data_IF_963604965051
#
_entry.id   IF_963604965051
#
_cell.length_a   1.000
_cell.length_b   1.000
_cell.length_c   1.000
_cell.angle_alpha   90.00
_cell.angle_beta   90.00
_cell.angle_gamma   90.00
#
_symmetry.space_group_name_H-M   'P 1'
#
loop_
_entity.id
_entity.type
_entity.pdbx_description
1 polymer ?
#
# COMPACT_ATOMS: atom_id res chain seq x y z
N UNK A 1 -6.55 -32.12 50.23
CA UNK A 1 -6.67 -32.74 49.10
C UNK A 1 -6.24 -31.83 47.84
N UNK A 2 -5.75 -32.48 47.34
CA UNK A 2 -5.13 -32.00 46.19
C UNK A 2 -6.16 -31.54 44.64
N UNK A 3 -6.15 -30.21 44.15
CA UNK A 3 -6.81 -30.20 42.79
C UNK A 3 -6.03 -30.35 42.13
N UNK A 4 -6.25 -31.53 41.33
CA UNK A 4 -5.79 -31.82 39.63
C UNK A 4 -6.03 -30.36 38.69
N UNK A 5 -5.15 -30.27 37.97
CA UNK A 5 -5.31 -29.02 36.94
C UNK A 5 -5.40 -30.17 35.69
N UNK A 6 -6.51 -30.08 34.94
CA UNK A 6 -6.91 -31.13 33.40
C UNK A 6 -6.73 -30.29 32.68
N UNK A 7 -4.98 -31.09 31.86
CA UNK A 7 -4.41 -30.43 30.45
C UNK A 7 -5.45 -30.76 29.40
N UNK A 8 -5.33 -29.81 28.34
CA UNK A 8 -6.53 -29.82 27.70
C UNK A 8 -5.76 -30.84 26.44
N UNK A 9 -6.88 -31.46 25.44
CA UNK A 9 -6.08 -32.39 24.56
C UNK A 9 -5.28 -32.00 23.45
N UNK A 10 -4.27 -32.90 23.15
CA UNK A 10 -3.76 -32.62 22.57
C UNK A 10 -4.25 -32.91 21.37
N UNK A 11 -4.36 -32.26 20.25
CA UNK A 11 -4.81 -32.73 18.72
C UNK A 11 -5.56 -31.19 17.95
N UNK A 12 -5.47 -29.86 18.33
CA UNK A 12 -5.51 -29.16 17.84
C UNK A 12 -4.47 -28.19 17.24
N UNK A 13 -3.86 -28.51 16.20
CA UNK A 13 -3.06 -27.44 15.52
C UNK A 13 -3.73 -26.53 15.24
N UNK A 14 -2.82 -25.40 15.43
CA UNK A 14 -3.49 -23.98 15.22
C UNK A 14 -3.61 -23.61 13.29
N UNK A 15 -4.95 -23.43 13.27
CA UNK A 15 -5.02 -23.60 11.29
C UNK A 15 -4.51 -22.30 10.85
N UNK A 16 -2.86 -21.76 11.14
CA UNK A 16 -2.47 -20.29 10.96
C UNK A 16 -1.36 -20.63 9.88
N UNK A 17 -1.42 -22.04 9.02
CA UNK A 17 -0.80 -22.43 8.08
C UNK A 17 -1.29 -21.75 6.79
N UNK A 18 -0.33 -21.19 5.52
CA UNK A 18 -0.74 -21.09 4.87
C UNK A 18 -0.03 -21.85 3.87
N UNK A 19 -0.68 -22.63 3.42
CA UNK A 19 0.21 -23.91 2.36
C UNK A 19 0.27 -23.01 1.03
N UNK A 20 1.32 -22.05 1.12
CA UNK A 20 1.30 -21.71 -0.07
C UNK A 20 1.36 -21.98 -1.21
N UNK A 21 0.25 -22.11 -2.17
CA UNK A 21 1.02 -22.58 -3.41
C UNK A 21 2.24 -22.52 -4.39
N UNK A 22 3.19 -23.17 -4.87
CA UNK A 22 4.37 -22.70 -5.50
C UNK A 22 3.96 -22.22 -6.92
N UNK A 23 3.86 -21.04 -6.97
CA UNK A 23 3.58 -19.97 -8.23
C UNK A 23 4.62 -20.28 -9.29
N UNK A 24 5.79 -20.73 -9.04
CA UNK A 24 7.41 -19.94 -9.91
C UNK A 24 7.59 -21.30 -10.53
N UNK A 25 6.75 -22.67 -10.18
CA UNK A 25 6.95 -23.83 -11.26
C UNK A 25 6.70 -24.13 -12.48
N UNK A 26 7.21 -24.31 -13.26
CA UNK A 26 6.83 -24.09 -14.81
C UNK A 26 5.46 -24.81 -15.12
N UNK A 27 4.92 -25.39 -14.06
CA UNK A 27 3.92 -26.51 -14.50
C UNK A 27 2.88 -24.66 -13.84
N UNK A 28 2.95 -23.99 -12.95
CA UNK A 28 1.98 -23.35 -12.15
C UNK A 28 1.85 -21.88 -13.19
N UNK A 29 3.46 -21.99 -14.01
CA UNK A 29 3.40 -21.05 -15.24
C UNK A 29 2.49 -20.44 -15.95
N UNK A 30 2.13 -21.68 -16.86
CA UNK A 30 1.96 -22.49 -17.53
C UNK A 30 0.29 -22.58 -17.43
N UNK A 31 -0.30 -22.95 -16.16
CA UNK A 31 -1.60 -22.24 -15.80
C UNK A 31 -1.99 -21.24 -16.20
N UNK A 32 -1.25 -20.25 -15.18
CA UNK A 32 -1.23 -18.65 -15.13
C UNK A 32 -1.75 -18.55 -16.97
N UNK A 33 -0.63 -18.79 -17.93
CA UNK A 33 -0.94 -18.73 -19.36
C UNK A 33 -2.22 -18.85 -19.37
N UNK A 34 -2.65 -20.53 -19.51
CA UNK A 34 -3.87 -20.67 -19.99
C UNK A 34 -4.86 -19.79 -19.45
N UNK A 35 -4.74 -19.44 -18.02
CA UNK A 35 -5.92 -18.82 -17.11
C UNK A 35 -6.19 -17.48 -17.80
N UNK A 36 -5.43 -16.95 -18.11
CA UNK A 36 -5.10 -15.63 -18.99
C UNK A 36 -5.79 -15.84 -20.45
N UNK A 37 -5.29 -16.74 -20.89
CA UNK A 37 -6.60 -17.18 -22.81
C UNK A 37 -7.57 -16.99 -22.65
N UNK A 38 -7.71 -18.14 -21.18
CA UNK A 38 -9.38 -17.87 -20.68
C UNK A 38 -10.34 -16.89 -20.62
N UNK A 39 -9.79 -16.11 -19.72
CA UNK A 39 -10.28 -14.86 -19.09
C UNK A 39 -10.50 -13.85 -20.66
N UNK A 40 -9.51 -13.81 -21.32
CA UNK A 40 -9.85 -13.32 -22.54
C UNK A 40 -10.73 -14.05 -23.01
N UNK A 41 -10.79 -15.09 -23.60
CA UNK A 41 -12.17 -15.39 -24.18
C UNK A 41 -13.23 -15.73 -24.11
N UNK A 42 -13.49 -15.72 -22.54
CA UNK A 42 -14.73 -15.45 -22.13
C UNK A 42 -15.44 -14.30 -22.06
N UNK A 43 -14.51 -13.00 -22.08
CA UNK A 43 -14.59 -11.91 -21.74
C UNK A 43 -15.10 -11.68 -23.17
N UNK A 44 -14.96 -12.42 -24.75
CA UNK A 44 -15.28 -11.91 -25.79
C UNK A 44 -16.65 -12.72 -26.07
N UNK A 45 -16.67 -13.69 -25.42
CA UNK A 45 -18.20 -14.88 -25.14
C UNK A 45 -18.58 -15.90 -24.07
N UNK A 46 -18.92 -15.13 -23.29
CA UNK A 46 -19.55 -15.52 -22.14
C UNK A 46 -19.92 -17.10 -21.93
N UNK A 47 -20.85 -17.42 -23.16
CA UNK A 47 -21.09 -18.62 -23.62
C UNK A 47 -20.46 -19.45 -23.44
N UNK A 48 -19.04 -19.34 -23.97
CA UNK A 48 -17.69 -20.38 -25.03
C UNK A 48 -17.65 -21.81 -23.81
N UNK A 49 -17.50 -22.58 -24.74
CA UNK A 49 -17.54 -23.81 -24.43
C UNK A 49 -15.74 -24.31 -23.24
N UNK A 50 -15.73 -24.12 -22.01
CA UNK A 50 -14.29 -23.75 -21.75
C UNK A 50 -13.40 -25.31 -21.58
N UNK A 51 -14.44 -26.32 -21.82
CA UNK A 51 -13.46 -27.87 -21.90
C UNK A 51 -12.99 -27.65 -24.04
N UNK A 52 -13.22 -26.57 -24.83
CA UNK A 52 -13.14 -26.53 -26.08
C UNK A 52 -11.78 -25.86 -25.87
N UNK A 53 -11.53 -24.74 -25.41
CA UNK A 53 -10.71 -23.91 -25.27
C UNK A 53 -9.71 -24.07 -23.80
N UNK A 54 -9.85 -25.08 -23.44
CA UNK A 54 -8.74 -25.58 -22.48
C UNK A 54 -7.76 -27.06 -23.33
N UNK A 55 -8.17 -27.15 -24.39
CA UNK A 55 -7.39 -28.11 -25.42
C UNK A 55 -7.27 -29.10 -25.09
N UNK A 56 -7.21 -30.33 -26.43
CA UNK A 56 -7.32 -32.32 -25.35
C UNK A 56 -6.04 -32.39 -25.22
N UNK A 57 -5.01 -31.31 -25.98
CA UNK A 57 -3.23 -31.52 -24.96
C UNK A 57 -2.75 -30.70 -23.74
N UNK A 58 -3.70 -30.47 -23.09
CA UNK A 58 -3.31 -29.50 -21.73
C UNK A 58 -2.92 -30.58 -20.63
N UNK A 59 -4.42 -31.63 -20.46
CA UNK A 59 -3.88 -32.34 -19.50
C UNK A 59 -2.41 -33.02 -19.46
N UNK A 60 -2.25 -33.49 -20.80
CA UNK A 60 -0.92 -34.45 -20.92
C UNK A 60 0.73 -33.12 -20.69
N UNK A 61 0.81 -31.72 -21.38
CA UNK A 61 1.53 -31.10 -20.82
C UNK A 61 1.57 -30.56 -19.63
N UNK A 62 0.46 -30.17 -19.22
CA UNK A 62 0.63 -29.96 -17.37
C UNK A 62 1.24 -31.06 -16.73
N UNK A 63 1.29 -32.27 -17.01
CA UNK A 63 1.94 -33.60 -16.34
C UNK A 63 3.70 -33.82 -16.51
N UNK A 64 4.12 -33.25 -18.01
CA UNK A 64 5.19 -33.00 -17.99
C UNK A 64 6.03 -31.87 -17.60
N UNK A 65 5.37 -30.76 -17.58
CA UNK A 65 5.84 -29.67 -17.08
C UNK A 65 5.93 -29.97 -15.17
N UNK A 66 4.80 -30.78 -14.60
CA UNK A 66 5.12 -31.23 -12.77
C UNK A 66 6.48 -31.64 -13.21
N UNK A 67 7.04 -32.54 -14.13
CA UNK A 67 7.91 -34.32 -13.96
C UNK A 67 9.40 -33.31 -14.49
N UNK A 68 9.24 -31.85 -15.29
CA UNK A 68 10.63 -31.39 -15.39
C UNK A 68 11.56 -30.41 -14.11
N UNK A 69 10.45 -30.57 -13.41
CA UNK A 69 10.92 -29.45 -11.99
C UNK A 69 12.03 -30.26 -11.24
N UNK A 70 12.14 -31.36 -11.56
CA UNK A 70 12.64 -32.09 -10.38
C UNK A 70 13.93 -32.16 -10.49
N UNK A 71 14.68 -30.88 -11.36
CA UNK A 71 16.43 -30.67 -11.11
C UNK A 71 16.82 -29.84 -10.55
N UNK A 72 18.07 -29.45 -10.05
CA UNK A 72 18.11 -28.20 -9.05
C UNK A 72 18.55 -27.14 -10.32
N UNK A 73 18.20 -25.79 -9.81
CA UNK A 73 18.36 -24.53 -10.18
C UNK A 73 19.76 -24.04 -10.41
N UNK A 74 20.71 -23.33 -11.02
CA UNK A 74 22.45 -23.11 -11.20
C UNK A 74 21.93 -21.62 -10.44
N UNK A 75 22.71 -20.79 -10.21
CA UNK A 75 23.65 -19.54 -9.22
C UNK A 75 23.17 -18.47 -9.66
N UNK A 76 22.37 -17.46 -8.88
CA UNK A 76 21.98 -16.15 -9.41
C UNK A 76 23.14 -15.00 -9.43
N UNK A 77 22.39 -13.69 -10.40
CA UNK A 77 22.96 -12.93 -10.92
C UNK A 77 23.51 -12.02 -9.72
N UNK A 78 25.09 -10.81 -9.95
CA UNK A 78 25.63 -10.43 -9.04
C UNK A 78 24.42 -9.15 -8.64
N UNK A 79 24.57 -8.84 -7.06
CA UNK A 79 23.69 -7.72 -6.53
C UNK A 79 24.47 -6.51 -7.26
N UNK A 80 23.82 -5.11 -6.75
CA UNK A 80 24.68 -3.99 -7.12
C UNK A 80 25.21 -3.67 -5.74
N UNK A 81 26.45 -2.51 -5.51
CA UNK A 81 27.67 -2.35 -4.98
C UNK A 81 26.97 -1.38 -3.36
N UNK A 82 25.70 -1.06 -3.83
CA UNK A 82 25.64 -0.33 -2.61
C UNK A 82 24.62 -1.06 -2.21
N UNK A 83 24.10 -2.24 -2.10
CA UNK A 83 23.58 -3.36 -1.05
C UNK A 83 24.21 -3.65 -0.24
N UNK A 84 23.49 -3.65 1.25
CA UNK A 84 24.88 -4.01 2.60
C UNK A 84 24.87 -5.96 2.29
N UNK A 85 24.25 -6.57 1.16
CA UNK A 85 24.30 -7.82 0.98
C UNK A 85 25.30 -7.97 -0.09
N UNK A 86 26.13 -7.10 -0.33
CA UNK A 86 27.52 -6.87 -1.04
C UNK A 86 28.91 -7.03 -0.19
N UNK A 87 28.62 -6.92 0.99
CA UNK A 87 29.62 -6.67 2.44
C UNK A 87 29.70 -7.93 3.11
N UNK A 88 28.43 -8.56 3.17
CA UNK A 88 28.77 -10.10 3.85
C UNK A 88 29.42 -11.35 3.02
N UNK A 89 29.93 -12.57 3.35
CA UNK A 89 30.48 -13.37 2.73
C UNK A 89 29.16 -14.36 2.34
N UNK A 90 29.51 -15.14 1.40
CA UNK A 90 28.96 -15.98 0.57
C UNK A 90 28.09 -16.67 1.08
N UNK A 91 28.68 -17.79 2.39
CA UNK A 91 27.91 -18.61 2.96
C UNK A 91 27.26 -18.14 4.45
N UNK A 92 27.05 -16.74 4.58
CA UNK A 92 26.67 -16.40 5.77
C UNK A 92 25.56 -15.71 5.15
N UNK A 93 25.24 -15.82 3.52
CA UNK A 93 23.93 -15.38 3.36
C UNK A 93 23.02 -16.73 3.06
N UNK A 94 23.41 -17.45 2.95
CA UNK A 94 22.62 -18.91 2.88
C UNK A 94 22.43 -19.14 4.20
N UNK A 95 23.08 -19.48 5.02
CA UNK A 95 22.69 -18.77 6.47
C UNK A 95 21.77 -18.69 7.11
N UNK A 96 21.97 -17.00 6.92
CA UNK A 96 20.77 -15.53 7.47
C UNK A 96 19.94 -15.79 6.55
N UNK A 97 19.67 -16.15 5.24
CA UNK A 97 18.26 -16.14 4.05
C UNK A 97 17.66 -17.03 5.04
N UNK A 98 18.33 -18.22 5.46
CA UNK A 98 17.34 -19.45 5.69
C UNK A 98 16.71 -19.34 7.32
N UNK A 99 17.57 -18.62 7.89
CA UNK A 99 17.35 -18.72 9.61
C UNK A 99 16.20 -17.03 9.35
N UNK A 100 16.19 -16.29 8.47
CA UNK A 100 15.29 -15.59 7.70
C UNK A 100 14.11 -15.44 7.51
N UNK A 101 14.02 -16.91 6.59
CA UNK A 101 12.88 -17.20 6.20
C UNK A 101 12.36 -17.97 7.61
N UNK A 102 12.93 -19.06 8.25
CA UNK A 102 12.21 -19.49 9.33
C UNK A 102 11.58 -19.05 10.26
N UNK A 103 12.42 -17.74 10.68
CA UNK A 103 12.06 -16.67 11.25
C UNK A 103 10.67 -15.69 11.49
N UNK A 104 10.41 -15.62 9.86
CA UNK A 104 9.11 -15.05 9.01
C UNK A 104 7.87 -16.31 8.93
N UNK A 105 8.70 -17.63 8.95
CA UNK A 105 7.24 -18.71 8.76
C UNK A 105 7.02 -18.77 10.26
N UNK A 106 7.48 -19.11 11.39
CA UNK A 106 7.16 -18.66 12.82
C UNK A 106 6.00 -17.46 13.00
N UNK A 107 6.60 -16.28 12.35
CA UNK A 107 5.84 -14.76 12.57
C UNK A 107 4.03 -14.91 12.23
N UNK A 108 3.85 -14.00 13.28
CA UNK A 108 1.73 -14.08 13.26
C UNK A 108 2.44 -13.08 11.96
N UNK A 109 1.12 -12.88 11.23
CA UNK A 109 1.10 -12.20 10.20
C UNK A 109 0.03 -11.41 10.65
N UNK A 110 0.40 -10.41 10.77
CA UNK A 110 -0.21 -8.66 10.88
C UNK A 110 -1.00 -8.50 9.73
N UNK A 111 -0.66 -8.41 8.70
CA UNK A 111 -1.13 -8.39 6.59
C UNK A 111 -0.75 -9.40 5.96
N UNK A 112 -1.74 -9.10 4.66
CA UNK A 112 -1.28 -9.93 3.64
C UNK A 112 -1.80 -9.48 2.40
N UNK A 113 -1.07 -8.78 1.77
CA UNK A 113 -1.94 -7.98 0.36
C UNK A 113 -2.45 -9.17 -0.18
N UNK A 114 -4.10 -9.11 -0.70
CA UNK A 114 -4.83 -9.75 -1.49
C UNK A 114 -4.00 -10.72 -2.84
N UNK A 115 -3.48 -9.81 -3.44
CA UNK A 115 -2.67 -10.18 -4.39
C UNK A 115 -1.19 -10.72 -3.99
N UNK A 116 -0.87 -12.02 -4.37
CA UNK A 116 -0.03 -12.79 -3.52
C UNK A 116 1.87 -12.54 -3.70
N UNK A 117 1.81 -11.33 -3.99
CA UNK A 117 3.35 -10.87 -4.53
C UNK A 117 3.67 -9.62 -3.87
N UNK A 118 2.40 -8.95 -3.46
CA UNK A 118 3.17 -7.22 -3.48
C UNK A 118 3.50 -6.77 -1.53
N UNK A 119 3.07 -7.67 -0.90
CA UNK A 119 3.59 -7.12 0.63
C UNK A 119 2.84 -7.88 1.44
N UNK A 120 3.87 -8.21 2.36
CA UNK A 120 3.34 -9.19 3.94
C UNK A 120 3.73 -8.71 4.89
N UNK A 121 2.66 -8.44 6.06
CA UNK A 121 3.63 -7.44 7.41
C UNK A 121 3.73 -9.02 8.56
N UNK A 122 4.65 -8.77 9.20
CA UNK A 122 5.01 -10.14 10.18
C UNK A 122 5.28 -9.88 11.43
N UNK A 123 4.17 -10.01 12.44
CA UNK A 123 5.03 -9.60 13.99
C UNK A 123 6.44 -10.53 14.34
N UNK A 124 7.40 -10.46 13.88
CA UNK A 124 8.28 -11.13 14.65
C UNK A 124 8.96 -11.32 15.89
N UNK A 125 8.59 -10.48 16.81
CA UNK A 125 8.37 -10.56 18.28
C UNK A 125 7.95 -9.48 18.88
N UNK A 126 8.16 -9.15 20.36
CA UNK A 126 7.05 -8.25 20.96
C UNK A 126 8.09 -7.08 21.03
N UNK A 127 7.60 -6.47 19.86
CA UNK A 127 8.31 -4.83 19.40
C UNK A 127 8.85 -4.65 18.19
N UNK A 128 8.97 -6.31 17.44
CA UNK A 128 9.38 -5.87 16.02
C UNK A 128 8.14 -6.45 15.17
N UNK A 129 8.02 -6.02 13.85
CA UNK A 129 7.52 -5.85 13.19
C UNK A 129 7.98 -5.53 11.81
N UNK A 130 8.13 -6.63 10.24
CA UNK A 130 9.05 -7.37 9.37
C UNK A 130 7.52 -7.01 8.44
N UNK A 131 7.94 -5.89 7.39
CA UNK A 131 7.28 -5.69 6.12
C UNK A 131 8.38 -6.09 4.92
N UNK A 132 7.36 -7.17 4.55
CA UNK A 132 8.24 -7.72 3.41
C UNK A 132 7.41 -7.46 1.79
N UNK A 133 8.26 -6.74 1.37
CA UNK A 133 7.61 -6.08 -0.18
C UNK A 133 8.68 -5.75 -1.42
N UNK A 134 8.10 -5.34 -2.46
CA UNK A 134 8.72 -5.80 -3.63
C UNK A 134 9.87 -4.46 -3.05
N UNK A 135 11.16 -4.03 -3.57
CA UNK A 135 12.14 -3.10 -3.39
C UNK A 135 11.76 -0.94 -3.46
N UNK A 136 10.88 -1.34 -4.74
CA UNK A 136 10.00 -0.03 -5.22
C UNK A 136 9.34 0.43 -4.29
N UNK A 137 8.81 -0.15 -3.26
CA UNK A 137 7.37 0.31 -2.54
C UNK A 137 8.64 0.73 -0.91
N UNK A 138 9.37 0.12 -0.76
CA UNK A 138 10.19 0.22 0.76
C UNK A 138 10.73 1.45 0.53
N UNK A 139 11.76 1.70 -0.53
CA UNK A 139 12.54 3.33 -0.77
C UNK A 139 12.19 4.79 -0.12
N UNK A 140 10.90 4.86 -0.17
CA UNK A 140 10.10 6.02 0.48
C UNK A 140 9.65 5.78 1.58
N UNK A 141 9.12 4.80 2.32
CA UNK A 141 9.02 4.72 3.63
C UNK A 141 10.26 4.79 4.57
N UNK A 142 11.59 4.07 3.81
CA UNK A 142 12.75 3.79 4.47
C UNK A 142 13.35 4.83 4.96
N UNK A 143 12.88 6.14 3.95
CA UNK A 143 13.29 7.40 3.72
C UNK A 143 12.75 8.88 4.54
N UNK A 144 11.49 8.55 4.65
CA UNK A 144 10.30 9.57 5.23
C UNK A 144 10.41 8.89 6.65
N UNK A 145 10.43 7.68 7.37
CA UNK A 145 10.37 7.61 8.63
C UNK A 145 11.36 8.06 9.95
N UNK A 146 12.55 8.08 9.05
CA UNK A 146 14.02 8.94 9.66
C UNK A 146 13.83 10.08 10.16
N UNK A 147 13.16 10.88 8.52
CA UNK A 147 13.18 12.14 8.49
C UNK A 147 12.13 12.58 9.70
N UNK A 148 11.10 11.91 9.75
CA UNK A 148 10.08 12.12 10.07
C UNK A 148 10.41 12.10 12.03
N UNK A 149 10.88 11.30 12.36
CA UNK A 149 11.75 11.11 13.86
C UNK A 149 12.27 12.16 14.32
N UNK A 150 12.92 12.72 13.20
CA UNK A 150 13.87 13.84 13.10
C UNK A 150 13.18 15.24 13.57
N UNK A 151 12.49 15.69 12.64
CA UNK A 151 11.41 16.81 12.70
C UNK A 151 10.06 16.57 13.20
N UNK A 152 9.63 15.42 13.62
CA UNK A 152 8.02 15.45 14.48
C UNK A 152 8.92 14.01 15.70
N UNK A 153 9.31 14.42 16.49
CA UNK A 153 9.83 13.07 17.18
C UNK A 153 8.82 12.94 17.94
N UNK A 154 7.72 13.58 18.26
CA UNK A 154 5.99 13.28 18.99
C UNK A 154 4.91 13.04 18.48
N UNK A 155 5.03 13.02 16.65
CA UNK A 155 4.42 12.05 15.87
C UNK A 155 4.61 10.87 16.25
N UNK A 156 3.62 9.58 16.27
CA UNK A 156 3.99 8.55 17.17
C UNK A 156 4.44 7.37 15.60
N UNK A 157 5.62 7.50 15.26
CA UNK A 157 5.93 6.91 14.07
C UNK A 157 7.06 5.81 14.74
N UNK A 158 6.73 4.31 14.12
CA UNK A 158 7.13 3.27 14.63
C UNK A 158 7.60 2.41 13.30
N UNK A 159 8.83 2.43 12.38
CA UNK A 159 9.40 1.50 11.56
C UNK A 159 9.65 -0.03 11.84
N UNK A 160 9.50 -0.05 13.07
CA UNK A 160 9.54 -1.42 13.45
C UNK A 160 9.51 -2.07 14.41
N UNK A 161 8.30 -0.89 15.37
CA UNK A 161 7.74 -1.49 16.87
C UNK A 161 6.44 -1.93 16.55
N UNK A 162 5.81 -2.98 17.29
CA UNK A 162 4.53 -3.20 16.96
C UNK A 162 4.16 -1.70 17.95
N UNK A 163 2.85 -1.64 17.45
CA UNK A 163 1.95 -0.51 17.89
C UNK A 163 0.57 -1.77 18.23
N UNK A 164 0.52 -1.56 19.47
CA UNK A 164 -0.36 -2.33 19.94
C UNK A 164 -1.66 -1.35 19.78
N UNK A 165 -2.62 -2.05 18.84
CA UNK A 165 -3.81 -1.01 18.88
C UNK A 165 -4.68 -1.77 17.89
N UNK A 166 -6.01 -1.41 17.44
CA UNK A 166 -6.99 -1.73 16.56
C UNK A 166 -7.16 -0.72 15.14
N UNK A 167 -6.67 -1.20 13.82
CA UNK A 167 -6.92 -0.46 12.90
C UNK A 167 -8.41 0.27 12.80
N UNK A 168 -8.73 1.61 12.24
CA UNK A 168 -9.68 2.40 12.40
C UNK A 168 -10.73 1.79 11.28
N UNK A 169 -10.75 1.06 10.43
CA UNK A 169 -11.69 0.06 9.35
C UNK A 169 -12.39 -1.31 10.52
N UNK A 170 -12.03 -1.52 11.18
CA UNK A 170 -12.17 -2.71 12.26
C UNK A 170 -13.22 -2.04 13.32
N UNK A 171 -12.87 -0.98 13.47
CA UNK A 171 -13.61 -0.33 15.04
C UNK A 171 -14.66 0.70 14.42
N UNK A 172 -14.73 1.23 13.29
CA UNK A 172 -15.58 2.62 13.12
C UNK A 172 -16.84 2.23 13.10
N UNK A 173 -17.39 1.28 12.24
CA UNK A 173 -18.70 0.82 12.12
C UNK A 173 -19.36 0.52 13.51
N UNK A 174 -18.43 0.80 15.04
CA UNK A 174 -18.67 0.41 16.09
C UNK A 174 -18.90 1.66 16.89
N UNK A 175 -18.52 2.35 16.05
CA UNK A 175 -17.86 4.14 17.04
C UNK A 175 -19.35 5.13 16.80
N UNK A 176 -19.80 5.97 18.62
CA UNK A 176 -20.96 6.51 17.86
C UNK A 176 -20.39 7.84 17.30
N UNK A 177 -21.42 9.01 17.22
CA UNK A 177 -20.65 10.00 16.25
C UNK A 177 -19.76 10.89 16.93
N UNK A 178 -19.99 10.93 18.56
CA UNK A 178 -18.84 11.89 19.29
C UNK A 178 -17.79 11.26 19.26
N UNK A 179 -17.66 10.12 19.39
CA UNK A 179 -16.18 8.90 19.23
C UNK A 179 -15.83 9.63 17.57
N UNK A 180 -16.59 9.21 16.89
CA UNK A 180 -16.01 9.67 15.21
C UNK A 180 -15.36 11.16 15.10
N UNK A 181 -15.97 11.99 15.38
CA UNK A 181 -15.53 13.36 15.77
C UNK A 181 -14.91 13.83 16.26
N UNK A 182 -14.32 12.92 17.87
CA UNK A 182 -13.27 13.36 18.06
C UNK A 182 -11.96 12.57 17.57
N UNK A 183 -11.82 11.33 16.66
CA UNK A 183 -11.20 10.80 16.40
C UNK A 183 -10.77 11.77 14.93
N UNK A 184 -11.71 12.34 14.21
CA UNK A 184 -11.38 13.03 12.99
C UNK A 184 -10.40 14.82 13.75
N UNK A 185 -11.26 15.19 15.10
CA UNK A 185 -10.58 16.19 15.40
C UNK A 185 -8.60 15.41 15.86
N UNK A 186 -8.71 14.60 16.23
CA UNK A 186 -7.17 14.34 16.85
C UNK A 186 -6.31 14.21 15.86
N UNK A 187 -7.19 13.51 14.19
CA UNK A 187 -6.02 13.36 12.92
C UNK A 187 -5.99 14.72 12.46
N UNK A 188 -6.75 15.40 12.33
CA UNK A 188 -6.66 17.12 12.13
C UNK A 188 -5.57 17.71 12.83
N UNK A 189 -5.18 17.60 14.31
CA UNK A 189 -4.07 18.08 14.64
C UNK A 189 -3.28 17.74 14.44
N UNK A 190 -2.55 16.42 14.56
CA UNK A 190 -2.01 15.28 13.56
C UNK A 190 -0.95 15.86 12.72
N UNK A 191 -2.26 15.99 11.20
CA UNK A 191 -1.77 16.37 9.89
C UNK A 191 -1.48 18.03 9.78
N UNK A 192 -2.28 18.65 10.52
CA UNK A 192 -1.45 20.09 10.70
C UNK A 192 0.07 19.90 11.69
N UNK A 193 0.08 19.28 12.12
CA UNK A 193 1.62 19.40 12.56
C UNK A 193 1.98 18.29 11.51
N UNK A 194 2.19 17.70 10.67
CA UNK A 194 2.64 17.31 9.51
C UNK A 194 2.46 18.14 8.69
N UNK A 195 2.25 18.81 8.33
CA UNK A 195 2.02 19.68 7.06
C UNK A 195 2.76 21.17 7.56
N UNK A 196 3.06 21.48 9.14
CA UNK A 196 4.09 22.37 9.10
C UNK A 196 5.32 22.16 8.90
N UNK A 197 6.04 21.44 8.83
CA UNK A 197 6.80 20.75 7.98
C UNK A 197 7.52 21.30 7.18
N UNK A 198 9.26 22.40 7.41
CA UNK A 198 9.42 23.13 6.34
C UNK A 198 9.97 22.70 5.07
N UNK A 199 9.26 23.30 3.95
CA UNK A 199 10.27 22.98 2.39
C UNK A 199 10.62 23.54 2.49
N UNK A 200 12.17 22.64 2.02
CA UNK A 200 13.05 22.89 1.81
C UNK A 200 13.45 23.65 0.50
N UNK A 201 14.17 25.39 -0.05
CA UNK A 201 14.51 25.25 -0.98
C UNK A 201 15.35 24.55 -1.79
N UNK A 202 14.73 24.24 -2.96
CA UNK A 202 15.15 23.68 -4.80
C UNK A 202 14.50 21.99 -4.08
N UNK A 203 13.79 21.47 -3.10
CA UNK A 203 13.57 20.20 -2.97
C UNK A 203 12.00 19.92 -3.82
N UNK A 204 12.55 18.87 -4.84
CA UNK A 204 11.86 18.47 -5.97
C UNK A 204 10.09 18.31 -5.34
N UNK A 205 8.70 18.01 -5.75
CA UNK A 205 8.08 17.76 -5.28
C UNK A 205 8.18 16.08 -5.23
N UNK A 206 7.21 15.35 -4.64
CA UNK A 206 7.23 13.91 -4.35
C UNK A 206 8.12 13.31 -3.37
N UNK A 207 8.10 12.57 -2.91
CA UNK A 207 8.84 11.63 -2.26
C UNK A 207 10.41 12.48 -1.68
N UNK A 208 10.91 11.77 -0.81
CA UNK A 208 12.31 12.49 -0.18
C UNK A 208 13.36 11.85 -0.72
N UNK A 209 14.02 12.97 -1.22
CA UNK A 209 15.81 12.36 -1.66
C UNK A 209 15.60 12.25 -3.35
N UNK A 210 14.48 13.30 -4.01
CA UNK A 210 13.75 12.72 -5.16
C UNK A 210 13.50 11.93 -5.33
N UNK A 211 12.99 10.95 -4.86
CA UNK A 211 12.12 10.15 -5.30
C UNK A 211 11.23 9.94 -5.93
N UNK A 212 10.69 11.31 -6.55
CA UNK A 212 9.71 11.71 -7.08
C UNK A 212 8.28 11.74 -6.77
N UNK A 213 7.39 12.14 -7.69
CA UNK A 213 6.08 11.99 -7.41
C UNK A 213 5.26 10.64 -7.63
N UNK A 214 4.68 10.30 -6.76
CA UNK A 214 4.07 8.95 -7.13
C UNK A 214 2.13 9.99 -6.99
N UNK A 215 1.69 8.48 -7.93
CA UNK A 215 0.14 8.84 -7.86
C UNK A 215 -0.02 7.36 -8.20
N UNK A 216 -0.35 6.78 -6.83
CA UNK A 216 -1.19 5.60 -6.98
C UNK A 216 -2.97 5.38 -6.97
N UNK A 217 -3.05 5.12 -8.20
CA UNK A 217 -4.57 4.75 -8.09
C UNK A 217 -5.16 3.05 -8.79
N UNK A 218 -5.05 2.96 -9.67
CA UNK A 218 -5.54 1.69 -10.23
C UNK A 218 -3.82 0.35 -10.38
N UNK A 219 -2.95 1.52 -10.77
CA UNK A 219 -1.43 1.49 -10.87
C UNK A 219 -0.37 2.42 -10.38
N UNK A 220 0.20 2.28 -10.02
CA UNK A 220 1.47 3.54 -9.50
C UNK A 220 2.04 4.03 -10.46
N UNK A 221 1.38 5.45 -11.09
CA UNK A 221 2.48 6.19 -11.70
C UNK A 221 3.51 6.90 -11.01
N UNK A 222 5.11 6.94 -11.28
CA UNK A 222 6.17 7.52 -10.55
C UNK A 222 6.93 8.17 -12.03
N UNK A 223 6.84 9.64 -10.87
CA UNK A 223 7.65 10.92 -12.36
C UNK A 223 8.70 10.40 -12.65
N UNK A 224 9.12 10.66 -14.28
CA UNK A 224 10.57 10.18 -14.75
C UNK A 224 11.73 11.32 -14.60
N UNK A 225 11.52 12.18 -14.09
CA UNK A 225 12.41 13.32 -13.57
C UNK A 225 11.84 14.25 -12.61
N UNK A 226 12.56 15.01 -11.92
CA UNK A 226 12.16 15.60 -10.61
C UNK A 226 11.21 16.82 -11.13
N UNK A 227 9.76 17.17 -10.60
CA UNK A 227 8.96 17.84 -10.52
C UNK A 227 9.27 19.01 -9.44
N UNK A 228 9.65 20.48 -10.35
CA UNK A 228 10.08 21.66 -9.22
C UNK A 228 8.95 22.36 -9.35
N UNK A 229 8.00 22.69 -9.46
CA UNK A 229 6.91 23.44 -9.16
C UNK A 229 5.61 22.90 -9.60
N UNK A 230 4.15 23.25 -9.16
CA UNK A 230 3.23 22.93 -9.41
C UNK A 230 2.44 22.81 -10.97
N UNK A 231 2.95 23.32 -11.70
CA UNK A 231 2.59 23.41 -13.14
C UNK A 231 3.00 21.74 -13.29
N UNK A 232 4.65 21.42 -13.50
CA UNK A 232 4.88 20.07 -13.75
C UNK A 232 4.30 19.55 -12.86
N UNK A 233 4.27 18.99 -11.71
CA UNK A 233 3.11 18.14 -10.61
C UNK A 233 1.57 18.30 -11.83
N UNK A 234 1.04 19.71 -11.84
CA UNK A 234 -0.39 19.24 -12.87
C UNK A 234 -0.10 18.40 -14.52
N UNK A 235 0.91 19.41 -14.87
CA UNK A 235 1.66 18.27 -16.32
C UNK A 235 1.51 16.55 -15.74
N UNK A 236 2.56 16.29 -14.67
CA UNK A 236 2.72 15.17 -14.53
C UNK A 236 1.00 14.77 -14.35
N UNK A 237 -0.01 14.94 -13.68
CA UNK A 237 -1.05 14.37 -13.12
C UNK A 237 -2.09 14.27 -14.16
N UNK A 238 -2.08 14.88 -15.58
CA UNK A 238 -2.85 14.80 -16.59
C UNK A 238 -2.06 13.99 -17.59
N UNK A 239 -0.79 13.43 -17.41
CA UNK A 239 -0.24 12.84 -18.41
C UNK A 239 -0.66 11.76 -18.56
N UNK A 240 -0.65 11.09 -20.01
CA UNK A 240 -0.56 9.62 -20.38
C UNK A 240 -2.28 9.05 -20.24
N UNK A 241 -3.54 10.09 -20.08
CA UNK A 241 -4.54 9.64 -20.42
C UNK A 241 -4.73 8.42 -21.04
N UNK A 242 -5.60 7.70 -21.19
CA UNK A 242 -5.95 6.81 -21.84
C UNK A 242 -7.98 6.63 -22.11
N UNK A 243 -8.62 7.53 -21.27
CA UNK A 243 -10.34 7.30 -21.10
C UNK A 243 -10.44 9.10 -21.74
N UNK A 244 -9.24 10.33 -21.89
CA UNK A 244 -9.53 11.60 -22.02
C UNK A 244 -8.77 11.75 -22.86
N UNK A 245 -9.56 12.47 -24.30
CA UNK A 245 -9.26 12.88 -24.95
C UNK A 245 -7.94 14.43 -24.80
N UNK A 246 -7.09 14.78 -25.65
CA UNK A 246 -6.38 16.04 -25.10
C UNK A 246 -7.14 17.23 -25.19
N UNK A 247 -8.03 17.31 -25.90
CA UNK A 247 -9.12 18.49 -25.80
C UNK A 247 -9.66 18.74 -24.45
N UNK A 248 -10.22 17.95 -23.87
CA UNK A 248 -11.17 17.55 -22.23
C UNK A 248 -9.87 17.67 -21.62
N UNK A 249 -8.82 17.51 -22.04
CA UNK A 249 -7.49 17.43 -20.93
C UNK A 249 -7.32 18.72 -20.51
N UNK A 250 -7.18 19.50 -21.22
CA UNK A 250 -7.21 21.05 -21.80
C UNK A 250 -8.08 21.65 -21.22
N UNK A 251 -9.01 21.62 -21.76
CA UNK A 251 -10.52 21.86 -21.00
C UNK A 251 -10.48 22.10 -19.09
N UNK A 252 -10.30 20.52 -18.84
CA UNK A 252 -9.79 20.22 -17.39
C UNK A 252 -9.42 21.39 -16.69
N UNK A 253 -8.40 21.16 -17.69
CA UNK A 253 -6.73 22.03 -16.67
C UNK A 253 -7.39 23.63 -16.31
N UNK A 254 -8.20 24.02 -17.50
CA UNK A 254 -8.58 25.48 -17.77
C UNK A 254 -9.44 25.87 -16.78
N UNK A 255 -10.04 24.88 -15.84
CA UNK A 255 -10.30 24.60 -14.75
C UNK A 255 -10.12 24.85 -12.93
N UNK A 256 -8.50 24.48 -13.50
CA UNK A 256 -8.08 24.41 -12.06
C UNK A 256 -7.87 26.12 -12.07
N UNK A 257 -7.77 26.29 -10.25
CA UNK A 257 -7.28 27.79 -9.92
C UNK A 257 -6.15 27.87 -10.41
N UNK A 258 -6.21 29.50 -10.82
CA UNK A 258 -4.91 29.99 -10.56
C UNK A 258 -3.84 30.52 -9.61
N UNK A 259 -4.78 30.15 -8.52
CA UNK A 259 -3.73 30.32 -7.28
C UNK A 259 -2.57 29.33 -6.53
N UNK A 260 -1.75 29.53 -6.59
CA UNK A 260 -0.71 28.60 -6.31
C UNK A 260 -1.30 27.98 -4.96
N UNK A 261 -1.64 26.56 -5.07
CA UNK A 261 -1.41 26.16 -3.79
C UNK A 261 -0.13 26.18 -2.88
N UNK A 262 0.01 25.67 -1.23
CA UNK A 262 0.93 25.59 -0.73
C UNK A 262 1.45 24.42 -1.17
N UNK A 263 2.84 24.37 -0.86
CA UNK A 263 3.71 22.71 -0.77
C UNK A 263 3.54 22.31 0.72
N UNK A 264 3.11 20.79 0.56
CA UNK A 264 3.08 20.68 2.47
C UNK A 264 3.84 19.31 2.23
N UNK A 265 3.91 18.61 3.46
CA UNK A 265 4.15 16.98 3.92
C UNK A 265 3.07 16.62 3.82
N UNK A 266 2.50 15.47 3.33
CA UNK A 266 1.84 14.94 2.64
C UNK A 266 1.94 13.25 3.22
N UNK A 267 0.79 12.17 3.47
CA UNK A 267 1.26 10.92 3.87
C UNK A 267 0.60 9.86 2.65
N UNK A 268 -0.43 10.96 1.81
CA UNK A 268 -0.41 10.31 0.34
C UNK A 268 -1.33 8.79 0.00
N UNK A 269 -1.79 8.49 1.69
CA UNK A 269 -2.30 6.88 1.61
C UNK A 269 -2.83 7.44 3.36
N UNK A 270 -3.93 8.40 3.70
CA UNK A 270 -4.68 7.96 4.81
C UNK A 270 -6.11 7.57 4.59
N UNK A 271 -6.31 5.91 5.29
CA UNK A 271 -7.38 5.41 5.29
C UNK A 271 -7.63 5.11 6.39
N UNK A 272 -8.25 4.43 6.53
CA UNK A 272 -9.08 3.85 7.91
C UNK A 272 -8.11 2.98 8.34
N UNK A 273 -7.99 1.81 7.64
CA UNK A 273 -6.73 0.78 7.79
C UNK A 273 -5.76 0.96 8.04
N UNK A 274 -4.93 2.53 7.78
CA UNK A 274 -3.63 2.72 8.15
C UNK A 274 -3.40 4.08 9.56
N UNK A 275 -4.74 3.91 9.82
CA UNK A 275 -5.13 4.67 11.34
C UNK A 275 -5.13 3.35 12.35
N UNK A 276 -4.20 3.36 13.32
CA UNK A 276 -3.99 2.84 14.61
C UNK A 276 -4.65 3.97 15.50
N UNK A 277 -5.66 3.01 16.54
CA UNK A 277 -6.22 3.30 17.49
C UNK A 277 -6.06 2.59 18.98
N UNK A 278 -6.07 3.04 20.22
CA UNK A 278 -6.09 2.66 21.48
C UNK A 278 -7.15 3.17 21.93
N UNK A 279 -7.65 2.01 23.14
CA UNK A 279 -8.94 2.34 23.46
C UNK A 279 -8.04 2.23 25.31
N UNK A 280 -8.36 3.39 26.00
CA UNK A 280 -8.44 3.36 27.45
C UNK A 280 -9.21 2.64 28.19
N UNK A 281 -8.75 2.91 29.61
CA UNK A 281 -10.05 1.87 30.87
C UNK A 281 -11.01 3.21 30.68
N UNK A 282 -11.66 3.83 30.48
CA UNK A 282 -12.74 4.42 30.42
C UNK A 282 -13.49 4.59 29.14
N UNK A 283 -12.75 4.14 27.67
CA UNK A 283 -13.65 3.63 26.77
C UNK A 283 -13.44 4.41 25.62
N UNK A 284 -12.89 5.49 25.90
CA UNK A 284 -12.32 6.06 24.84
C UNK A 284 -11.28 5.86 24.05
N UNK A 285 -11.24 6.64 22.41
CA UNK A 285 -10.18 5.97 21.26
C UNK A 285 -9.57 7.27 20.96
N UNK A 286 -8.58 6.65 21.17
CA UNK A 286 -6.88 7.71 20.99
C UNK A 286 -6.47 7.48 19.47
N UNK A 287 -6.17 8.27 18.67
CA UNK A 287 -5.26 7.65 17.53
C UNK A 287 -3.84 7.27 18.29
N UNK A 288 -3.06 6.54 17.81
CA UNK A 288 -1.89 6.20 18.48
C UNK A 288 -0.28 6.26 17.62
N UNK A 289 -1.11 5.81 16.15
CA UNK A 289 -0.17 5.98 15.03
C UNK A 289 -1.05 5.76 13.33
N UNK A 290 -0.39 6.23 12.64
CA UNK A 290 -0.74 6.68 11.02
C UNK A 290 0.79 5.91 10.82
N UNK A 291 0.41 4.84 10.13
CA UNK A 291 1.09 3.45 9.08
C UNK A 291 1.52 3.75 7.46
N UNK A 292 2.41 2.88 7.21
CA UNK A 292 1.94 2.93 5.29
C UNK A 292 2.36 3.97 4.56
N UNK A 293 3.88 4.76 5.00
CA UNK A 293 4.08 6.15 4.31
C UNK A 293 5.02 6.03 3.19
N UNK A 294 4.58 4.86 2.30
CA UNK A 294 5.36 4.30 1.27
C UNK A 294 5.01 5.71 -0.11
N UNK A 295 3.82 6.09 0.17
CA UNK A 295 3.17 7.06 -0.91
C UNK A 295 3.31 8.64 -0.42
N UNK A 296 4.21 9.19 0.97
CA UNK A 296 4.72 10.24 1.11
C UNK A 296 5.75 11.00 0.44
N UNK A 297 5.50 12.40 1.12
CA UNK A 297 6.19 13.38 0.15
C UNK A 297 6.29 14.49 0.25
N UNK A 298 6.68 15.91 -0.52
CA UNK A 298 6.08 16.92 -0.48
C UNK A 298 5.47 17.11 -1.29
N UNK A 299 4.24 17.44 -1.39
CA UNK A 299 2.99 17.35 -2.24
C UNK A 299 2.17 18.59 -2.00
N UNK A 300 1.61 19.23 -3.39
CA UNK A 300 0.44 20.55 -3.16
C UNK A 300 -0.64 20.33 -2.18
N UNK A 301 -1.22 21.50 -1.38
CA UNK A 301 -1.59 20.96 0.04
C UNK A 301 -3.35 20.16 -0.50
N UNK A 302 -3.68 20.73 -1.40
CA UNK A 302 -5.42 19.72 -2.14
C UNK A 302 -4.83 18.41 -2.60
N UNK A 303 -3.58 17.63 -2.69
CA UNK A 303 -3.40 16.13 -3.11
C UNK A 303 -3.91 15.43 -2.09
N UNK A 304 -3.21 15.42 -1.01
CA UNK A 304 -4.29 14.74 0.32
C UNK A 304 -5.67 14.21 0.45
N UNK A 305 -6.39 15.25 0.10
CA UNK A 305 -7.55 15.01 0.12
C UNK A 305 -8.00 14.59 -0.90
N UNK A 306 -7.47 14.60 -2.59
CA UNK A 306 -7.92 13.80 -3.39
C UNK A 306 -7.43 12.07 -3.43
N UNK A 307 -6.26 12.03 -2.80
CA UNK A 307 -5.58 10.76 -1.78
C UNK A 307 -6.45 10.25 -1.59
N UNK A 308 -6.84 10.68 0.05
CA UNK A 308 -7.62 10.32 0.81
C UNK A 308 -9.24 9.39 0.66
N UNK A 309 -9.66 10.47 -0.60
CA UNK A 309 -10.87 9.87 -1.17
C UNK A 309 -11.02 8.88 -2.43
N UNK A 310 -9.85 8.54 -3.06
CA UNK A 310 -9.37 7.72 -4.09
C UNK A 310 -10.31 6.63 -4.12
N UNK A 311 -10.77 5.95 -3.10
CA UNK A 311 -12.03 4.58 -2.71
C UNK A 311 -12.57 5.17 -1.99
N UNK A 312 -12.81 6.42 -2.66
CA UNK A 312 -14.94 6.75 -2.78
C UNK A 312 -15.53 6.40 -3.49
N UNK A 313 -16.42 5.52 -3.76
CA UNK A 313 -17.40 4.81 -4.44
C UNK A 313 -18.52 5.49 -4.45
N UNK A 314 -19.46 5.46 -5.01
CA UNK A 314 -21.21 5.83 -5.22
C UNK A 314 -21.66 4.62 -4.39
N UNK A 315 -21.55 3.29 -4.16
CA UNK A 315 -21.89 2.17 -3.46
C UNK A 315 -21.65 2.43 -1.81
N UNK A 316 -20.21 3.01 -1.89
CA UNK A 316 -19.94 3.04 -0.06
C UNK A 316 -21.27 3.31 0.57
N UNK A 317 -20.88 2.69 1.68
CA UNK A 317 -22.02 2.52 2.74
C UNK A 317 -22.03 3.33 4.16
N UNK A 318 -20.39 3.19 4.50
CA UNK A 318 -19.86 4.13 5.51
C UNK A 318 -20.33 5.30 5.04
N UNK A 319 -19.58 6.06 6.40
CA UNK A 319 -19.51 7.75 7.03
C UNK A 319 -18.59 8.11 6.68
N UNK A 320 -17.22 7.62 6.82
CA UNK A 320 -15.93 8.09 6.92
C UNK A 320 -15.57 8.99 6.02
N UNK A 321 -15.65 9.00 4.91
CA UNK A 321 -15.44 10.35 4.07
C UNK A 321 -16.93 11.57 4.05
N UNK A 322 -17.59 11.18 5.01
CA UNK A 322 -18.61 12.96 5.48
C UNK A 322 -17.81 13.30 6.89
N UNK A 323 -17.20 12.94 7.84
CA UNK A 323 -16.28 12.86 8.76
C UNK A 323 -14.88 13.05 8.59
N UNK A 324 -14.26 13.10 7.60
CA UNK A 324 -12.85 13.76 7.22
C UNK A 324 -12.12 14.57 8.03
N UNK A 325 -11.04 14.59 8.13
CA UNK A 325 -10.39 15.95 9.04
C UNK A 325 -10.59 17.20 8.12
N UNK A 326 -10.65 18.39 9.17
CA UNK A 326 -10.84 19.82 8.33
C UNK A 326 -10.32 20.10 7.75
N UNK A 327 -8.54 20.14 7.92
CA UNK A 327 -7.56 20.49 6.86
C UNK A 327 -7.08 19.82 5.93
N UNK A 328 -8.08 18.68 5.71
CA UNK A 328 -7.70 17.59 4.25
C UNK A 328 -9.23 17.48 4.03
N UNK A 329 -10.34 18.72 3.88
CA UNK A 329 -11.81 18.32 3.49
C UNK A 329 -11.30 18.82 2.08
N UNK A 330 -12.45 17.97 1.00
CA UNK A 330 -12.62 18.31 -0.27
C UNK A 330 -13.55 19.67 -0.19
N UNK A 331 -13.77 20.18 0.94
CA UNK A 331 -14.31 21.78 0.87
C UNK A 331 -13.59 22.69 1.07
N UNK A 332 -12.41 22.45 0.41
CA UNK A 332 -11.39 23.22 0.94
C UNK A 332 -11.00 23.47 -0.63
N UNK A 333 -10.92 22.37 -0.96
CA UNK A 333 -10.34 22.44 -2.37
C UNK A 333 -11.12 21.86 -3.48
N UNK A 334 -12.14 22.40 -3.75
CA UNK A 334 -14.00 21.76 -4.23
C UNK A 334 -13.67 21.44 -5.73
N UNK A 335 -12.87 22.25 -6.43
CA UNK A 335 -12.80 22.29 -7.90
C UNK A 335 -10.92 21.34 -8.03
N UNK A 336 -10.05 21.88 -7.59
CA UNK A 336 -9.53 20.64 -7.78
C UNK A 336 -9.78 19.31 -7.59
N UNK A 337 -10.38 18.94 -6.32
CA UNK A 337 -11.05 17.40 -6.06
C UNK A 337 -11.99 17.01 -7.08
N UNK A 338 -13.10 17.79 -7.68
CA UNK A 338 -14.07 17.40 -8.48
C UNK A 338 -13.12 17.20 -9.79
N UNK A 339 -12.18 17.95 -10.74
CA UNK A 339 -11.72 18.13 -11.68
C UNK A 339 -11.02 16.86 -11.80
N UNK A 340 -10.61 16.47 -10.51
CA UNK A 340 -9.34 14.95 -10.11
C UNK A 340 -10.23 13.68 -10.71
N UNK A 341 -11.80 14.23 -10.06
CA UNK A 341 -12.54 13.06 -9.83
C UNK A 341 -13.33 12.79 -11.25
N UNK A 342 -13.23 14.05 -12.01
CA UNK A 342 -14.13 13.93 -13.41
C UNK A 342 -12.90 13.58 -14.35
N UNK A 343 -11.13 13.90 -14.24
CA UNK A 343 -10.35 13.10 -14.86
C UNK A 343 -10.30 12.15 -15.01
N UNK A 344 -10.64 10.90 -14.22
CA UNK A 344 -9.70 9.49 -13.94
C UNK A 344 -11.23 8.66 -12.81
N UNK A 345 -12.34 9.31 -13.26
CA UNK A 345 -13.65 8.39 -12.39
C UNK A 345 -13.57 6.68 -12.20
N UNK A 346 -13.10 6.35 -13.00
CA UNK A 346 -12.66 5.17 -13.21
C UNK A 346 -11.36 4.68 -12.76
N UNK A 347 -10.57 5.67 -12.06
CA UNK A 347 -8.80 5.39 -11.82
C UNK A 347 -8.32 4.73 -12.61
N UNK A 348 -8.18 4.38 -13.81
CA UNK A 348 -7.55 3.90 -14.72
C UNK A 348 -6.56 4.67 -15.22
N UNK A 349 -6.40 5.66 -15.46
CA UNK A 349 -5.55 6.80 -15.93
C UNK A 349 -3.60 6.40 -15.30
N UNK A 350 -3.62 5.50 -14.73
CA UNK A 350 -2.31 4.97 -14.04
C UNK A 350 -1.72 3.62 -14.14
N UNK A 351 -1.78 3.52 -15.17
CA UNK A 351 -1.21 2.05 -15.85
C UNK A 351 -0.55 2.02 -16.66
#
# INVERSE_FOLDING_TARGET
MEGAKSSPPAGQTPSNRVNKANCKTVAARFNIKVLRGLEKALSKDPEANIGDLLGSSYPQQLKSFKEADCRPSKTGRPLPSHDIRSRLPSSSYEQLSEATIDLLDESEVLFKSPWAASCMVFRVSDGIVAKVTIEKHIRTEHQTLPFLQEHLPHFRLQFTSFVSGLDLEKVWPRLNDGQKRSISTQLDKLLIDLRSLPYPPNTPLGGLDGLGCKDGRRGVRISPKPILDLKQFQDFIFTGSKTASQMYTRFLRSLMPASPAKVVFTHGDIRPENIILRQDEEGSWTVVSIVDWESSGFYPEYWECVKMTNNLSFIDKDDWYLLLPESLSPQQFPVQWLVDRIWDYNLDNSI
#
